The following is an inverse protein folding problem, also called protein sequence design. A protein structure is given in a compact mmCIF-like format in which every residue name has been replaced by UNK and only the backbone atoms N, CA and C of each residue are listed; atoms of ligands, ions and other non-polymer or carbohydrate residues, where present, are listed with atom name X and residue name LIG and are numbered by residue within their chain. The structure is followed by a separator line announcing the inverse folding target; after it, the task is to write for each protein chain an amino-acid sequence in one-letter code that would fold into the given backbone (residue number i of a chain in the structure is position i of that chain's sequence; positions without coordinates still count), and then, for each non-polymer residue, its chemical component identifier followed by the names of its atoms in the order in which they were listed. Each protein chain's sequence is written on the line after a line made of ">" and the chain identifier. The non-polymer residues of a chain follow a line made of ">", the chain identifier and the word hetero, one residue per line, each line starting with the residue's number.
data_IF_496656684881
#
_entry.id   IF_496656684881
#
_cell.length_a   1.000
_cell.length_b   1.000
_cell.length_c   1.000
_cell.angle_alpha   90.00
_cell.angle_beta   90.00
_cell.angle_gamma   90.00
#
_symmetry.space_group_name_H-M   'P 1'
#
loop_
_entity.id
_entity.type
_entity.pdbx_description
1 polymer ?
#
# COMPACT_ATOMS: atom_id res chain seq x y z
N UNK A 1 -3.67 20.50 15.15
CA UNK A 1 -2.94 19.28 14.49
C UNK A 1 -3.68 18.40 13.77
N UNK A 2 -3.56 18.93 12.30
CA UNK A 2 -4.45 18.30 11.25
C UNK A 2 -4.05 16.49 11.23
N UNK A 3 -4.85 15.64 12.12
CA UNK A 3 -5.22 14.51 11.83
C UNK A 3 -6.05 14.24 10.37
N UNK A 4 -5.13 14.51 8.99
CA UNK A 4 -6.17 13.97 8.06
C UNK A 4 -6.23 12.37 7.88
N UNK A 5 -7.84 12.42 8.14
CA UNK A 5 -8.35 11.02 8.26
C UNK A 5 -7.81 10.24 7.20
N UNK A 6 -6.37 9.21 7.62
CA UNK A 6 -6.38 8.43 6.65
C UNK A 6 -7.51 7.12 7.12
N UNK A 7 -7.89 6.98 5.82
CA UNK A 7 -9.29 5.51 6.26
C UNK A 7 -8.06 4.17 6.39
N UNK A 8 -8.43 3.93 7.42
CA UNK A 8 -7.33 2.40 7.55
C UNK A 8 -6.83 1.59 6.46
N UNK A 9 -8.22 1.40 5.76
CA UNK A 9 -7.87 0.98 4.19
C UNK A 9 -6.09 1.90 3.82
N UNK A 10 -6.24 3.10 3.79
CA UNK A 10 -4.58 4.09 3.35
C UNK A 10 -3.43 3.67 4.09
N UNK A 11 -3.45 3.54 5.46
CA UNK A 11 -2.40 2.88 6.10
C UNK A 11 -2.11 1.62 5.93
N UNK A 12 -2.98 0.90 5.64
CA UNK A 12 -2.42 -0.54 5.51
C UNK A 12 -2.00 -0.64 3.88
N UNK A 13 -2.46 -0.25 3.20
CA UNK A 13 -1.25 0.39 1.75
C UNK A 13 -0.18 0.69 2.28
N UNK A 14 0.28 1.94 2.83
CA UNK A 14 1.44 2.82 3.68
C UNK A 14 2.31 1.63 4.25
N UNK A 15 1.85 0.89 5.12
CA UNK A 15 2.58 -0.12 6.00
C UNK A 15 3.10 -1.13 4.83
N UNK A 16 2.24 -1.60 4.00
CA UNK A 16 2.52 -2.90 3.32
C UNK A 16 3.50 -2.05 2.58
N UNK A 17 4.03 -1.18 1.87
CA UNK A 17 4.52 -0.52 0.81
C UNK A 17 5.65 -0.22 1.71
N UNK A 18 6.54 0.04 2.91
CA UNK A 18 7.10 0.44 3.52
C UNK A 18 7.42 -1.25 4.10
N UNK A 19 6.79 -2.01 4.49
CA UNK A 19 7.15 -3.15 4.86
C UNK A 19 8.05 -4.26 4.11
N UNK A 20 7.74 -3.68 2.81
CA UNK A 20 8.41 -4.46 1.35
C UNK A 20 9.44 -3.97 1.25
N UNK A 21 9.49 -2.35 0.75
CA UNK A 21 10.64 -1.50 0.76
C UNK A 21 12.10 -1.96 1.54
N UNK A 22 11.86 -2.13 3.02
CA UNK A 22 12.57 -2.51 3.85
C UNK A 22 13.49 -3.63 3.88
N UNK A 23 12.39 -4.94 3.29
CA UNK A 23 12.95 -6.42 3.08
C UNK A 23 13.71 -6.21 1.84
N UNK A 24 13.27 -5.28 0.50
CA UNK A 24 14.05 -5.27 -1.09
C UNK A 24 14.52 -4.16 -1.45
N UNK A 25 13.99 -3.33 -0.84
CA UNK A 25 14.70 -2.02 -1.24
C UNK A 25 13.91 -1.57 -2.56
N UNK A 26 12.64 -1.75 -2.94
CA UNK A 26 12.03 -1.53 -4.00
C UNK A 26 10.55 -2.41 -3.96
N UNK A 27 9.39 -1.69 -4.35
CA UNK A 27 7.98 -2.44 -4.13
C UNK A 27 7.95 -2.54 -5.46
N UNK A 28 6.97 -3.66 -5.54
CA UNK A 28 5.97 -4.07 -6.95
C UNK A 28 4.91 -4.44 -6.69
N UNK A 29 3.60 -4.33 -7.14
CA UNK A 29 2.38 -3.83 -7.25
C UNK A 29 1.74 -5.46 -6.85
N UNK A 30 2.75 -6.53 -7.59
CA UNK A 30 2.26 -7.72 -7.43
C UNK A 30 3.14 -8.45 -5.94
N UNK A 31 3.76 -7.82 -4.78
CA UNK A 31 3.87 -7.85 -3.97
C UNK A 31 3.12 -6.86 -2.68
N UNK A 32 2.96 -6.00 -3.10
CA UNK A 32 1.46 -5.66 -2.33
C UNK A 32 0.53 -6.14 -2.30
N UNK A 33 -0.12 -6.31 -3.70
CA UNK A 33 -1.52 -7.69 -3.53
C UNK A 33 -1.43 -8.15 -3.49
N UNK A 34 0.09 -9.69 -2.80
CA UNK A 34 -0.36 -10.98 -2.45
C UNK A 34 -0.15 -10.21 -0.80
N UNK A 35 0.56 -9.25 -0.42
CA UNK A 35 0.52 -9.46 1.67
C UNK A 35 -0.43 -8.34 1.70
N UNK A 36 -1.66 -7.78 0.50
CA UNK A 36 -2.67 -6.93 1.39
C UNK A 36 -4.16 -8.16 0.80
N UNK A 37 -3.64 -9.06 0.15
CA UNK A 37 -4.61 -10.33 -0.21
C UNK A 37 -5.63 -9.57 -1.49
N UNK A 38 -5.53 -8.63 -2.35
CA UNK A 38 -5.92 -7.53 -3.09
C UNK A 38 -5.51 -7.79 -4.23
N UNK A 39 -6.59 -7.63 -5.39
CA UNK A 39 -5.75 -8.08 -6.82
C UNK A 39 -4.90 -7.05 -7.69
N UNK A 40 -4.53 -6.85 -8.23
CA UNK A 40 -3.23 -5.87 -8.88
C UNK A 40 -3.88 -4.93 -9.19
N UNK A 41 -5.09 -4.83 -9.63
CA UNK A 41 -5.44 -3.90 -9.72
C UNK A 41 -6.28 -2.88 -8.94
N UNK A 42 -6.31 -3.32 -7.87
CA UNK A 42 -6.72 -2.43 -6.75
C UNK A 42 -5.90 -2.18 -5.89
N UNK A 43 -4.46 -2.43 -6.44
CA UNK A 43 -3.11 -1.61 -5.74
C UNK A 43 -3.08 -0.65 -6.51
N UNK A 44 -2.96 -0.65 -8.02
CA UNK A 44 -2.83 -0.08 -9.61
C UNK A 44 -3.99 1.93 -8.84
N UNK A 45 -5.43 1.25 -8.86
CA UNK A 45 -6.40 1.94 -8.42
C UNK A 45 -6.06 2.78 -7.03
N UNK A 46 -5.24 2.06 -6.08
CA UNK A 46 -5.26 2.95 -4.43
C UNK A 46 -4.20 3.76 -4.98
N UNK A 47 -2.90 3.49 -5.26
CA UNK A 47 -1.85 4.01 -5.42
C UNK A 47 -1.96 5.18 -6.60
N UNK A 48 -2.54 5.34 -7.01
CA UNK A 48 -3.04 6.92 -8.13
C UNK A 48 -4.24 7.40 -6.80
N UNK A 49 -4.53 6.96 -5.30
CA UNK A 49 -5.76 8.06 -4.75
C UNK A 49 -4.57 8.27 -4.02
N UNK A 50 -3.09 7.54 -3.27
CA UNK A 50 -2.31 8.22 -2.20
C UNK A 50 -1.73 9.44 -2.79
#
# INVERSE_FOLDING_TARGET
>A
MLRKNVSGRCEDYLRAIYEIFEQKGYVRIRDVSKKLGVKPPSVVEMMKKL
#
